data_IF_865962417889
#
_entry.id   IF_865962417889
#
_cell.length_a   1.000
_cell.length_b   1.000
_cell.length_c   1.000
_cell.angle_alpha   90.00
_cell.angle_beta   90.00
_cell.angle_gamma   90.00
#
_symmetry.space_group_name_H-M   'P 1'
#
loop_
_entity.id
_entity.type
_entity.pdbx_description
1 polymer ?
#
# COMPACT_ATOMS: atom_id res chain seq x y z
N UNK A 1 16.99 -20.64 21.27
CA UNK A 1 16.34 -21.35 20.70
C UNK A 1 14.88 -21.54 20.99
N UNK A 2 14.39 -21.71 21.83
CA UNK A 2 13.64 -21.90 22.71
C UNK A 2 12.50 -20.36 21.98
N UNK A 3 12.66 -19.25 22.42
CA UNK A 3 12.30 -18.08 22.19
C UNK A 3 11.52 -18.10 20.12
N UNK A 4 12.16 -19.15 19.51
CA UNK A 4 12.39 -18.88 18.07
C UNK A 4 11.47 -19.75 17.64
N UNK A 5 11.22 -21.24 18.85
CA UNK A 5 10.12 -22.62 18.91
C UNK A 5 8.78 -22.00 18.84
N UNK A 6 8.88 -21.24 19.85
CA UNK A 6 7.33 -20.37 21.21
C UNK A 6 6.79 -19.53 19.40
N UNK A 7 7.76 -18.54 19.12
CA UNK A 7 7.71 -17.32 18.29
C UNK A 7 6.92 -17.98 16.82
N UNK A 8 7.60 -19.22 16.12
CA UNK A 8 6.96 -20.34 15.36
C UNK A 8 5.34 -20.50 15.32
N UNK A 9 5.47 -21.19 16.80
CA UNK A 9 4.38 -21.87 16.92
C UNK A 9 3.16 -20.40 17.39
N UNK A 10 3.22 -19.53 18.12
CA UNK A 10 2.15 -18.63 17.75
C UNK A 10 2.01 -18.22 16.78
N UNK A 11 2.79 -17.95 15.51
CA UNK A 11 2.85 -16.94 14.41
C UNK A 11 1.89 -18.87 13.31
N UNK A 12 1.77 -19.86 13.96
CA UNK A 12 1.42 -21.05 12.80
C UNK A 12 -0.24 -20.77 13.36
N UNK A 13 -0.34 -21.08 14.93
CA UNK A 13 -1.39 -20.99 15.47
C UNK A 13 -2.94 -19.58 14.97
N UNK A 14 -1.62 -18.32 14.97
CA UNK A 14 -2.81 -17.25 14.50
C UNK A 14 -3.26 -17.39 13.14
N UNK A 15 -1.72 -17.85 12.09
CA UNK A 15 -2.37 -17.93 11.00
C UNK A 15 -3.92 -19.37 10.44
N UNK A 16 -3.78 -20.43 11.44
CA UNK A 16 -4.31 -21.49 11.12
C UNK A 16 -5.75 -20.77 11.61
N UNK A 17 -5.64 -19.95 12.72
CA UNK A 17 -6.88 -19.16 12.92
C UNK A 17 -7.25 -18.60 11.84
N UNK A 18 -6.41 -17.86 11.69
CA UNK A 18 -7.32 -16.91 10.46
C UNK A 18 -7.85 -17.90 9.20
N UNK A 19 -7.55 -18.71 8.81
CA UNK A 19 -7.83 -19.53 7.90
C UNK A 19 -9.07 -19.77 8.03
N UNK A 20 -9.72 -19.88 9.31
CA UNK A 20 -10.30 -21.01 9.58
C UNK A 20 -11.70 -19.80 9.79
N UNK A 21 -11.25 -18.51 10.07
CA UNK A 21 -12.11 -17.14 10.53
C UNK A 21 -12.41 -17.01 9.01
N UNK A 22 -11.92 -17.01 8.09
CA UNK A 22 -11.87 -16.53 6.97
C UNK A 22 -12.70 -17.50 5.79
N UNK A 23 -12.55 -18.61 6.41
CA UNK A 23 -13.45 -19.62 5.73
C UNK A 23 -14.97 -19.19 6.01
N UNK A 24 -15.50 -19.08 7.33
CA UNK A 24 -16.53 -18.56 7.36
C UNK A 24 -17.37 -17.47 7.44
N UNK A 25 -16.14 -16.67 7.26
CA UNK A 25 -16.83 -15.09 6.87
C UNK A 25 -16.66 -14.70 5.36
N UNK A 26 -17.58 -14.23 5.10
CA UNK A 26 -17.77 -13.30 3.66
C UNK A 26 -17.02 -11.75 3.81
N UNK A 27 -16.47 -11.50 2.68
CA UNK A 27 -15.94 -9.97 2.46
C UNK A 27 -17.47 -9.13 2.69
N UNK A 28 -17.31 -7.67 3.39
CA UNK A 28 -18.46 -7.22 3.49
C UNK A 28 -18.77 -5.81 2.44
N UNK A 29 -19.89 -5.47 2.23
CA UNK A 29 -19.99 -4.08 1.19
C UNK A 29 -19.43 -3.07 1.90
N UNK A 30 -18.40 -2.57 0.61
CA UNK A 30 -17.62 -1.46 1.16
C UNK A 30 -16.70 -1.43 -0.13
N UNK A 31 -15.57 -0.29 -0.13
CA UNK A 31 -15.11 0.25 -0.28
C UNK A 31 -13.41 -0.15 0.37
N UNK A 32 -12.48 -0.83 -0.54
CA UNK A 32 -11.77 -1.45 0.46
C UNK A 32 -10.22 -1.35 -0.37
N UNK A 33 -9.34 -0.78 0.00
CA UNK A 33 -8.21 -0.08 -0.49
C UNK A 33 -7.05 -1.03 0.38
N UNK A 34 -6.90 -2.05 -0.42
CA UNK A 34 -5.86 -3.25 -0.46
C UNK A 34 -4.17 -2.44 -0.22
N UNK A 35 -3.42 -2.79 0.55
CA UNK A 35 -1.86 -2.09 0.67
C UNK A 35 -1.12 -3.30 0.99
N UNK A 36 -0.28 -3.70 -0.15
CA UNK A 36 1.03 -4.59 -0.08
C UNK A 36 2.20 -4.11 -0.23
N UNK A 37 3.42 -4.61 -0.36
CA UNK A 37 4.41 -4.08 -0.17
C UNK A 37 5.20 -5.03 -1.64
N UNK A 38 5.57 -6.73 -1.14
CA UNK A 38 6.53 -7.68 -2.42
C UNK A 38 5.96 -8.89 -1.99
N UNK A 39 6.91 -9.53 -2.72
CA UNK A 39 6.63 -11.26 -2.68
C UNK A 39 7.43 -11.75 -1.74
N UNK A 40 7.76 -13.54 -1.62
CA UNK A 40 8.01 -14.20 -0.71
C UNK A 40 8.28 -15.12 -1.46
N UNK A 41 9.40 -15.23 -2.17
CA UNK A 41 10.18 -16.66 -2.90
C UNK A 41 10.15 -16.64 -4.37
N UNK A 42 10.02 -17.65 -4.76
CA UNK A 42 10.38 -17.57 -6.26
C UNK A 42 9.15 -18.23 -7.40
N UNK A 43 8.49 -18.09 -6.44
CA UNK A 43 7.33 -18.83 -7.43
C UNK A 43 5.44 -17.87 -7.50
N UNK A 44 6.35 -16.65 -6.89
CA UNK A 44 5.09 -15.25 -6.51
C UNK A 44 4.14 -14.79 -7.86
N UNK A 45 4.71 -14.77 -9.07
CA UNK A 45 3.41 -14.12 -10.35
C UNK A 45 2.49 -15.33 -10.27
N UNK A 46 2.53 -16.47 -10.13
CA UNK A 46 1.33 -17.46 -9.98
C UNK A 46 0.57 -17.61 -8.73
N UNK A 47 1.19 -17.09 -7.57
CA UNK A 47 0.28 -17.54 -6.33
C UNK A 47 -0.01 -15.81 -6.01
N UNK A 48 0.19 -14.69 -6.65
CA UNK A 48 -0.61 -13.86 -6.48
C UNK A 48 -1.44 -13.43 -7.61
N UNK A 49 -1.62 -14.21 -8.67
CA UNK A 49 -2.42 -14.14 -9.39
C UNK A 49 -3.86 -15.35 -8.63
N UNK A 50 -3.13 -16.47 -8.55
CA UNK A 50 -4.07 -17.50 -8.02
C UNK A 50 -4.60 -16.69 -6.64
N UNK A 51 -4.11 -16.05 -6.03
CA UNK A 51 -4.89 -15.01 -4.77
C UNK A 51 -5.89 -14.38 -5.42
N UNK A 52 -5.86 -13.63 -6.37
CA UNK A 52 -6.48 -12.73 -6.81
C UNK A 52 -7.68 -13.45 -7.87
N UNK A 53 -7.64 -14.39 -8.37
CA UNK A 53 -8.84 -15.41 -9.16
C UNK A 53 -9.51 -15.71 -8.03
N UNK A 54 -8.94 -16.56 -6.71
CA UNK A 54 -9.64 -16.97 -5.60
C UNK A 54 -10.84 -15.96 -5.15
N UNK A 55 -9.93 -14.62 -5.03
CA UNK A 55 -10.52 -13.60 -4.36
C UNK A 55 -11.75 -12.43 -5.14
N UNK A 56 -11.48 -12.73 -6.45
CA UNK A 56 -12.57 -12.13 -7.55
C UNK A 56 -13.87 -13.15 -7.36
N UNK A 57 -14.02 -14.40 -7.11
CA UNK A 57 -15.22 -14.84 -6.70
C UNK A 57 -16.00 -14.14 -5.20
N UNK A 58 -15.79 -13.30 -4.69
CA UNK A 58 -16.40 -12.83 -3.26
C UNK A 58 -16.03 -11.03 -3.58
N UNK A 59 -15.55 -10.34 -4.63
CA UNK A 59 -15.29 -9.06 -4.38
C UNK A 59 -15.03 -8.80 -5.99
N UNK A 60 -15.74 -7.96 -6.13
CA UNK A 60 -15.70 -6.94 -7.43
C UNK A 60 -14.13 -6.44 -7.48
N UNK A 61 -13.42 -6.37 -8.24
CA UNK A 61 -11.81 -5.11 -8.41
C UNK A 61 -12.08 -3.75 -8.87
N UNK A 62 -12.04 -2.91 -8.63
CA UNK A 62 -12.32 -1.63 -8.93
C UNK A 62 -10.71 -0.94 -9.60
N UNK A 63 -10.71 0.50 -10.54
CA UNK A 63 -9.50 1.11 -10.28
C UNK A 63 -9.67 2.09 -9.41
N UNK A 64 -7.97 2.15 -8.59
CA UNK A 64 -8.01 3.06 -7.44
C UNK A 64 -8.60 4.77 -7.43
N UNK A 65 -8.60 4.84 -8.79
CA UNK A 65 -8.83 6.53 -8.85
C UNK A 65 -10.57 6.71 -8.69
N UNK A 66 -11.56 5.50 -9.01
CA UNK A 66 -12.82 4.99 -9.00
C UNK A 66 -13.09 4.56 -7.31
N UNK A 67 -11.86 3.80 -6.68
CA UNK A 67 -12.73 3.86 -5.38
C UNK A 67 -11.97 4.78 -4.63
N UNK A 68 -11.15 6.15 -4.96
CA UNK A 68 -10.72 7.35 -4.14
C UNK A 68 -12.44 8.23 -4.13
N UNK A 69 -12.68 8.00 -5.82
CA UNK A 69 -13.68 9.33 -5.95
C UNK A 69 -14.80 8.76 -4.99
N UNK A 70 -15.19 7.31 -5.31
CA UNK A 70 -16.21 6.43 -4.56
C UNK A 70 -16.14 6.96 -2.61
N UNK A 71 -15.31 6.90 -2.49
CA UNK A 71 -14.90 7.29 -1.05
C UNK A 71 -15.48 8.70 -0.73
N UNK A 72 -14.54 10.09 -1.29
CA UNK A 72 -14.87 11.36 -1.61
C UNK A 72 -16.23 11.70 -1.52
N UNK A 73 -16.84 11.07 -2.74
CA UNK A 73 -18.09 11.24 -2.35
C UNK A 73 -19.06 10.47 -1.44
N UNK A 74 -18.69 9.69 -0.60
CA UNK A 74 -19.66 8.90 0.65
C UNK A 74 -20.14 7.76 0.12
N UNK A 75 -20.04 7.49 -1.42
CA UNK A 75 -21.02 6.49 -1.89
C UNK A 75 -21.04 4.77 -0.68
N UNK A 76 -22.09 4.49 -0.60
CA UNK A 76 -22.24 3.25 -0.05
C UNK A 76 -22.16 1.91 -1.46
N UNK A 77 -21.15 0.90 -1.61
CA UNK A 77 -21.66 0.16 -2.82
C UNK A 77 -22.43 -0.72 -1.84
N UNK A 78 -22.90 -1.40 -3.20
CA UNK A 78 -24.04 -2.79 -3.01
C UNK A 78 -23.69 -4.13 -2.78
N UNK A 79 -22.05 -4.07 -3.33
CA UNK A 79 -21.62 -4.83 -2.91
C UNK A 79 -19.64 -5.08 -2.01
N UNK A 80 -19.01 -5.97 -2.05
CA UNK A 80 -17.41 -5.61 -2.02
C UNK A 80 -16.53 -5.26 -2.81
N UNK A 81 -15.63 -3.53 -3.27
CA UNK A 81 -15.53 -3.15 -4.15
C UNK A 81 -13.52 -2.87 -2.96
N UNK A 82 -12.80 -3.69 -4.54
CA UNK A 82 -11.37 -3.82 -3.89
C UNK A 82 -10.37 -3.16 -4.91
N UNK A 83 -10.31 -2.08 -4.45
CA UNK A 83 -8.66 -1.33 -5.26
C UNK A 83 -7.22 -1.95 -4.89
N UNK A 84 -6.21 -1.59 -5.17
CA UNK A 84 -4.67 -1.89 -5.09
C UNK A 84 -3.78 -0.85 -4.74
N UNK A 85 -2.98 -1.13 -4.21
CA UNK A 85 -2.14 0.17 -3.96
C UNK A 85 -0.55 -0.63 -3.29
N UNK A 86 0.60 -0.51 -3.46
CA UNK A 86 1.72 -1.24 -2.93
C UNK A 86 2.63 0.17 -2.95
N UNK A 87 3.24 0.22 -1.48
CA UNK A 87 4.19 0.49 -1.07
C UNK A 87 5.95 0.41 -1.44
N UNK A 88 6.66 0.90 -0.89
CA UNK A 88 8.23 0.77 -1.00
C UNK A 88 9.12 1.55 -2.42
N UNK A 89 7.76 0.90 -3.39
CA UNK A 89 8.40 0.78 -4.63
C UNK A 89 9.21 -0.28 -5.40
N UNK A 90 9.18 -1.25 -4.64
CA UNK A 90 10.58 -2.43 -5.61
C UNK A 90 9.99 -3.21 -6.55
N UNK A 91 10.49 -3.48 -6.69
CA UNK A 91 10.76 -4.25 -8.73
C UNK A 91 9.62 -5.00 -8.69
N UNK A 92 9.39 -5.65 -7.70
CA UNK A 92 8.36 -6.68 -7.73
C UNK A 92 6.74 -5.99 -8.31
N UNK A 93 6.74 -4.62 -8.03
CA UNK A 93 5.55 -4.07 -8.73
C UNK A 93 5.66 -3.77 -9.98
N UNK A 94 6.50 -3.62 -10.71
CA UNK A 94 6.86 -3.83 -11.99
C UNK A 94 6.66 -5.60 -12.80
N UNK A 95 7.37 -6.15 -12.34
CA UNK A 95 7.53 -7.67 -13.23
C UNK A 95 6.22 -8.76 -12.75
N UNK A 96 5.66 -8.32 -11.31
CA UNK A 96 5.10 -9.51 -11.08
C UNK A 96 3.04 -8.41 -10.64
N UNK A 97 3.25 -7.20 -10.00
CA UNK A 97 1.85 -6.93 -9.48
C UNK A 97 1.27 -6.21 -10.48
N UNK A 98 2.00 -5.37 -11.36
CA UNK A 98 1.19 -4.75 -11.85
C UNK A 98 0.84 -5.67 -13.55
N UNK A 99 2.03 -6.14 -14.32
CA UNK A 99 1.42 -7.37 -15.10
C UNK A 99 -0.12 -8.14 -14.47
N UNK A 100 0.21 -8.73 -13.74
CA UNK A 100 -1.25 -9.16 -12.84
C UNK A 100 -2.14 -8.52 -12.63
N UNK A 101 -2.34 -7.37 -12.31
CA UNK A 101 -3.21 -6.59 -12.22
C UNK A 101 -4.48 -6.48 -13.21
N UNK A 102 -3.44 -5.87 -14.63
CA UNK A 102 -4.27 -5.86 -15.91
C UNK A 102 -4.36 -6.93 -16.20
N UNK A 103 -4.42 -8.04 -15.81
CA UNK A 103 -5.38 -9.18 -16.24
C UNK A 103 -6.84 -9.20 -16.08
N UNK A 104 -6.78 -8.76 -14.61
CA UNK A 104 -8.12 -8.46 -13.85
C UNK A 104 -8.62 -7.30 -14.55
N UNK A 105 -8.25 -6.18 -15.63
CA UNK A 105 -8.47 -4.97 -15.81
C UNK A 105 -8.59 -3.75 -14.61
N UNK A 106 -7.23 -3.79 -14.24
CA UNK A 106 -7.94 -2.67 -13.03
C UNK A 106 -6.18 -2.34 -13.21
N UNK A 107 -6.05 -1.32 -12.43
CA UNK A 107 -4.45 -0.65 -12.35
C UNK A 107 -4.57 -0.84 -10.72
N UNK A 108 -3.11 0.24 -10.54
CA UNK A 108 -2.72 -0.11 -9.44
C UNK A 108 -2.37 1.67 -8.77
N UNK A 109 -2.27 1.76 -7.60
CA UNK A 109 -1.24 3.12 -7.06
C UNK A 109 0.12 2.78 -6.69
N UNK A 110 1.16 3.13 -6.84
CA UNK A 110 2.65 2.90 -6.25
C UNK A 110 3.18 3.66 -5.53
N UNK A 111 3.52 3.28 -4.24
CA UNK A 111 3.68 4.74 -3.41
C UNK A 111 5.06 4.49 -2.89
N UNK A 112 6.28 5.28 -3.69
CA UNK A 112 7.65 5.29 -3.70
C UNK A 112 8.30 6.31 -2.61
N UNK A 113 9.67 5.90 -2.86
CA UNK A 113 10.81 6.62 -2.03
C UNK A 113 11.92 7.20 -3.29
N UNK A 114 11.92 8.29 -3.57
CA UNK A 114 12.86 8.65 -4.87
C UNK A 114 14.40 8.19 -4.60
N UNK A 115 14.80 8.49 -3.61
CA UNK A 115 16.43 8.03 -2.94
C UNK A 115 16.39 6.68 -2.82
N UNK A 116 15.76 5.84 -2.90
CA UNK A 116 15.58 4.21 -2.99
C UNK A 116 15.66 3.97 -4.17
N UNK A 117 14.61 5.17 -5.63
CA UNK A 117 14.57 4.55 -6.99
C UNK A 117 16.38 5.02 -7.52
N UNK A 118 16.59 6.00 -7.27
CA UNK A 118 18.09 6.75 -7.32
C UNK A 118 19.42 6.08 -7.34
N UNK A 119 18.82 5.14 -5.88
CA UNK A 119 19.73 4.86 -4.64
C UNK A 119 21.03 4.15 -5.69
N UNK A 120 22.17 3.75 -4.66
CA UNK A 120 23.60 3.14 -5.35
C UNK A 120 23.19 1.98 -4.26
N UNK A 121 24.11 0.87 -4.83
CA UNK A 121 23.81 -0.30 -3.70
C UNK A 121 24.20 -0.62 -2.79
N UNK A 122 25.10 0.46 -1.64
CA UNK A 122 25.03 0.57 -0.66
C UNK A 122 24.14 1.22 -0.06
N UNK A 123 23.29 2.02 -1.02
CA UNK A 123 21.99 2.73 -0.07
C UNK A 123 21.05 2.06 -0.43
N UNK A 124 20.66 0.82 -1.81
CA UNK A 124 19.87 -0.01 -1.74
C UNK A 124 20.28 -1.19 -0.48
N UNK A 125 20.95 -1.36 0.00
CA UNK A 125 21.29 -2.50 1.10
C UNK A 125 20.73 -1.89 2.18
N UNK A 126 21.31 -0.75 2.89
CA UNK A 126 20.87 0.03 3.68
C UNK A 126 19.27 -0.09 4.17
N UNK A 127 18.79 0.60 2.70
CA UNK A 127 17.16 0.62 2.45
C UNK A 127 16.44 -0.35 3.16
N UNK A 128 16.85 -1.57 2.08
CA UNK A 128 16.38 -2.86 2.22
C UNK A 128 16.45 -3.87 3.73
N UNK A 129 17.34 -3.77 4.49
CA UNK A 129 18.25 -4.30 5.52
C UNK A 129 17.79 -3.48 6.96
N UNK A 130 18.01 -2.24 6.82
CA UNK A 130 18.03 -1.41 8.25
C UNK A 130 16.61 -0.28 8.22
N UNK A 131 16.26 0.03 7.40
CA UNK A 131 15.03 0.34 7.02
C UNK A 131 13.34 -0.26 7.10
N UNK A 132 13.40 -0.96 5.54
CA UNK A 132 12.07 -1.58 5.51
C UNK A 132 12.24 -3.22 6.14
N UNK A 133 13.71 -3.37 6.11
CA UNK A 133 13.97 -5.06 6.65
C UNK A 133 12.81 -6.09 5.76
N UNK A 134 13.61 -6.01 4.83
CA UNK A 134 13.07 -6.58 3.46
C UNK A 134 14.62 -6.61 2.40
N UNK A 135 15.60 -7.69 2.96
CA UNK A 135 16.51 -8.06 2.32
C UNK A 135 16.46 -8.83 0.96
N UNK A 136 17.49 -8.20 -0.28
CA UNK A 136 17.13 -8.77 -1.45
C UNK A 136 16.55 -8.38 -2.41
N UNK A 137 15.50 -7.22 -1.92
CA UNK A 137 15.19 -6.21 -3.16
C UNK A 137 15.88 -5.43 -3.87
N UNK A 138 15.28 -4.99 -4.85
CA UNK A 138 15.48 -4.40 -5.92
C UNK A 138 14.71 -3.20 -5.95
N UNK A 139 14.90 -1.70 -6.24
CA UNK A 139 13.85 -0.57 -6.43
C UNK A 139 13.79 -0.76 -7.99
N UNK A 140 12.20 0.05 -8.52
CA UNK A 140 12.18 0.27 -9.76
C UNK A 140 13.32 1.33 -10.00
N UNK A 141 13.36 1.55 -11.25
CA UNK A 141 13.96 2.89 -11.60
C UNK A 141 12.99 4.12 -12.66
N UNK A 142 13.10 4.97 -12.65
CA UNK A 142 12.81 6.00 -13.67
C UNK A 142 11.79 5.54 -14.68
N UNK A 143 12.46 4.55 -15.22
CA UNK A 143 12.14 4.13 -16.63
C UNK A 143 10.86 3.32 -16.44
N UNK A 144 10.68 2.11 -15.57
CA UNK A 144 10.17 1.05 -15.05
C UNK A 144 8.38 2.36 -14.57
N UNK A 145 9.29 3.12 -13.91
CA UNK A 145 7.67 4.07 -13.27
C UNK A 145 7.07 5.03 -14.32
N UNK A 146 7.86 5.43 -15.01
CA UNK A 146 7.47 5.58 -16.47
C UNK A 146 6.35 4.60 -17.37
N UNK A 147 6.94 3.79 -17.47
CA UNK A 147 5.98 2.51 -18.00
C UNK A 147 4.58 2.47 -17.68
N UNK A 148 5.10 2.34 -16.34
CA UNK A 148 3.34 1.82 -15.14
C UNK A 148 2.91 3.15 -15.53
N UNK A 149 3.12 4.51 -15.45
CA UNK A 149 2.69 5.78 -15.23
C UNK A 149 1.74 5.53 -17.34
N UNK A 150 2.23 5.08 -18.45
CA UNK A 150 2.12 5.25 -19.69
C UNK A 150 0.85 3.99 -19.34
N UNK A 151 1.06 2.75 -18.85
CA UNK A 151 0.04 1.99 -18.45
C UNK A 151 -1.17 1.73 -17.87
N UNK A 152 -1.33 3.25 -17.48
CA UNK A 152 -2.77 3.84 -16.23
C UNK A 152 -2.40 3.31 -15.34
N UNK A 153 -1.22 2.80 -14.34
CA UNK A 153 -0.63 2.82 -13.03
C UNK A 153 -0.47 4.01 -12.67
N UNK A 154 -0.95 4.47 -11.82
CA UNK A 154 -0.72 5.72 -10.75
C UNK A 154 0.95 5.54 -10.12
N UNK A 155 1.76 6.75 -10.08
CA UNK A 155 2.91 6.43 -9.36
C UNK A 155 2.29 7.88 -8.23
N UNK A 156 3.14 7.65 -7.01
CA UNK A 156 2.74 8.45 -5.40
C UNK A 156 3.96 8.55 -4.51
N UNK A 157 3.58 9.13 -3.95
CA UNK A 157 4.58 9.36 -2.78
C UNK A 157 4.31 8.92 -1.67
N UNK A 158 5.86 8.46 -1.44
CA UNK A 158 6.17 7.80 0.26
C UNK A 158 7.79 8.47 1.00
N UNK A 159 7.41 9.51 1.32
CA UNK A 159 8.39 10.42 1.54
C UNK A 159 10.07 10.18 0.51
N UNK A 160 11.16 10.69 0.43
CA UNK A 160 11.98 10.70 0.14
C UNK A 160 13.08 9.51 0.96
N UNK A 161 12.64 8.93 2.00
CA UNK A 161 13.83 8.21 2.58
C UNK A 161 12.84 6.51 3.26
N UNK A 162 11.35 6.91 2.87
CA UNK A 162 10.64 5.99 3.92
C UNK A 162 10.80 6.68 5.33
N UNK A 163 10.98 7.85 5.59
CA UNK A 163 11.18 8.53 6.64
C UNK A 163 9.96 8.73 7.70
N UNK A 164 10.14 8.49 8.91
CA UNK A 164 8.73 7.95 9.84
C UNK A 164 8.36 10.13 9.94
N UNK A 165 7.03 10.07 9.80
CA UNK A 165 6.73 11.81 10.12
C UNK A 165 6.23 12.57 11.13
N UNK A 166 6.22 11.22 12.43
CA UNK A 166 6.16 12.12 13.40
C UNK A 166 7.12 13.21 14.00
N UNK A 167 7.87 13.80 13.20
CA UNK A 167 8.26 15.11 13.84
C UNK A 167 7.80 16.38 13.49
N UNK A 168 8.14 17.02 14.69
CA UNK A 168 8.38 18.56 14.30
C UNK A 168 9.25 19.31 13.74
N UNK A 169 10.15 18.72 13.34
CA UNK A 169 10.87 19.24 12.47
C UNK A 169 10.37 19.29 11.15
N UNK A 170 10.42 21.11 10.69
CA UNK A 170 9.40 21.35 9.64
C UNK A 170 10.55 21.24 8.12
N UNK A 171 11.70 21.76 8.46
CA UNK A 171 12.58 21.22 7.16
C UNK A 171 12.59 20.13 6.85
N UNK A 172 13.24 19.25 7.93
CA UNK A 172 13.02 17.80 7.62
C UNK A 172 11.82 17.15 7.04
N UNK A 173 10.75 17.53 7.28
CA UNK A 173 9.72 17.37 7.02
C UNK A 173 9.36 18.15 5.50
N UNK A 174 9.58 19.21 4.88
CA UNK A 174 9.43 19.83 3.84
C UNK A 174 10.15 18.85 3.10
N UNK A 175 11.26 18.28 3.30
CA UNK A 175 12.21 17.60 2.37
C UNK A 175 11.55 16.22 1.67
N UNK A 176 11.35 15.48 2.77
CA UNK A 176 10.41 14.39 2.74
C UNK A 176 9.28 14.16 2.45
N UNK A 177 8.71 15.46 2.24
CA UNK A 177 6.79 15.55 1.91
C UNK A 177 6.73 16.73 0.65
N UNK A 178 7.38 17.61 0.53
CA UNK A 178 7.39 18.54 -0.84
C UNK A 178 7.98 18.12 -1.80
N UNK A 179 9.42 18.22 -1.67
CA UNK A 179 10.37 18.12 -2.11
C UNK A 179 10.28 16.43 -3.25
N UNK A 180 9.71 15.97 -2.27
CA UNK A 180 9.40 14.07 -2.54
C UNK A 180 8.43 14.07 -3.77
N UNK A 181 7.54 15.12 -3.57
CA UNK A 181 6.38 15.58 -4.63
C UNK A 181 6.67 16.36 -6.36
N UNK A 182 7.98 17.21 -6.08
CA UNK A 182 8.64 18.02 -6.83
C UNK A 182 9.55 17.00 -7.83
N UNK A 183 10.25 16.27 -6.97
CA UNK A 183 10.72 15.03 -7.50
C UNK A 183 10.13 14.14 -8.54
N UNK A 184 9.31 13.48 -8.27
CA UNK A 184 8.41 12.31 -8.81
C UNK A 184 7.63 13.30 -9.89
N UNK A 185 7.14 14.34 -10.15
CA UNK A 185 6.39 15.38 -10.97
C UNK A 185 7.11 15.56 -12.08
N UNK A 186 8.68 16.19 -11.65
CA UNK A 186 9.63 16.03 -12.73
C UNK A 186 10.11 14.90 -13.26
N UNK A 187 10.29 13.85 -12.88
CA UNK A 187 10.53 12.74 -13.42
C UNK A 187 9.58 11.90 -14.13
N UNK A 188 8.28 11.69 -13.73
CA UNK A 188 7.11 11.00 -14.36
C UNK A 188 6.45 12.30 -15.25
N UNK A 189 6.05 13.30 -15.28
CA UNK A 189 5.67 14.47 -16.17
C UNK A 189 4.62 14.14 -15.89
N UNK A 190 3.76 14.59 -15.02
CA UNK A 190 2.65 14.11 -14.52
C UNK A 190 2.23 14.63 -12.99
N UNK A 191 1.16 15.40 -12.70
CA UNK A 191 1.30 15.59 -11.29
C UNK A 191 1.08 14.27 -10.29
N UNK A 192 1.49 14.68 -9.31
CA UNK A 192 1.51 13.48 -8.00
C UNK A 192 0.55 14.20 -6.87
N UNK A 193 -0.67 13.46 -6.89
CA UNK A 193 -1.95 14.28 -5.79
C UNK A 193 -2.01 13.49 -5.14
N UNK A 194 -1.07 12.50 -4.95
CA UNK A 194 -1.22 11.21 -3.64
C UNK A 194 -0.10 11.47 -2.89
N UNK A 195 -0.35 10.69 -1.59
CA UNK A 195 0.80 10.90 -0.75
C UNK A 195 0.32 9.39 0.29
N UNK A 196 1.24 8.06 1.17
CA UNK A 196 1.06 7.55 1.97
C UNK A 196 2.45 8.19 2.67
N UNK A 197 1.94 7.82 3.82
CA UNK A 197 3.07 8.05 5.42
C UNK A 197 3.76 6.71 5.26
N UNK A 198 4.93 6.65 5.62
CA UNK A 198 5.69 5.46 5.96
C UNK A 198 4.97 4.56 7.36
N UNK A 199 5.08 3.15 7.34
CA UNK A 199 4.64 2.19 8.35
C UNK A 199 2.75 2.38 8.48
N UNK A 200 2.74 4.07 8.09
CA UNK A 200 0.92 3.51 7.95
C UNK A 200 0.17 3.52 9.29
N UNK A 201 1.05 3.59 10.24
CA UNK A 201 0.23 3.80 11.56
C UNK A 201 -0.27 5.07 12.41
N UNK A 202 -1.61 5.39 12.43
CA UNK A 202 -1.52 7.01 13.07
C UNK A 202 -0.77 7.84 14.13
N UNK A 203 -0.01 6.76 14.63
CA UNK A 203 1.05 7.28 15.80
C UNK A 203 2.20 7.66 15.06
N UNK A 204 2.51 7.47 14.15
CA UNK A 204 3.52 7.58 13.22
C UNK A 204 3.84 9.13 12.24
N UNK A 205 3.00 9.35 12.65
CA UNK A 205 2.40 10.85 11.80
C UNK A 205 1.94 11.97 13.23
N UNK A 206 2.13 12.97 12.77
CA UNK A 206 1.77 13.78 14.05
C UNK A 206 0.66 15.61 13.17
N UNK A 207 -0.18 15.86 14.03
CA UNK A 207 -0.79 17.45 13.14
C UNK A 207 0.00 17.90 12.44
N UNK A 208 1.57 18.49 13.02
CA UNK A 208 2.19 19.13 11.83
C UNK A 208 2.32 18.45 10.22
N UNK A 209 2.74 17.68 10.32
CA UNK A 209 3.21 16.52 9.64
C UNK A 209 1.72 16.46 8.55
N UNK A 210 0.65 16.18 8.93
CA UNK A 210 -0.42 16.04 8.20
C UNK A 210 -1.04 17.36 7.36
N UNK A 211 -0.72 17.95 8.32
CA UNK A 211 -1.02 19.70 7.86
C UNK A 211 -0.08 20.21 6.64
N UNK A 212 0.75 19.65 6.55
CA UNK A 212 2.32 19.92 5.62
C UNK A 212 1.24 18.64 4.39
N UNK A 213 1.88 17.52 4.39
CA UNK A 213 1.33 16.91 3.46
C UNK A 213 -0.36 17.17 2.84
N UNK A 214 -1.42 17.44 3.84
CA UNK A 214 -2.48 17.31 3.26
C UNK A 214 -3.01 19.08 2.56
N UNK A 215 -1.53 20.27 2.97
CA UNK A 215 -1.52 21.28 1.76
C UNK A 215 -0.66 20.82 0.60
N UNK A 216 -0.03 20.19 0.75
CA UNK A 216 1.02 19.38 -0.62
C UNK A 216 0.13 18.63 -1.52
N UNK A 217 -0.63 17.43 -1.16
CA UNK A 217 -1.45 16.60 -1.50
C UNK A 217 -2.89 16.77 -1.40
N UNK A 218 -3.78 16.33 -2.70
CA UNK A 218 -4.73 16.50 -2.48
C UNK A 218 -5.44 15.20 -1.62
N UNK A 219 -4.75 14.30 -1.32
CA UNK A 219 -4.79 12.51 -1.22
C UNK A 219 -3.67 11.88 -0.25
N UNK A 220 -4.05 12.01 0.88
CA UNK A 220 -3.28 11.20 1.96
C UNK A 220 -3.68 9.90 2.79
N UNK A 221 -2.95 8.90 2.68
CA UNK A 221 -3.41 8.08 3.16
C UNK A 221 -2.39 7.21 4.30
N UNK A 222 -3.70 6.71 4.88
CA UNK A 222 -2.92 5.54 5.83
C UNK A 222 -2.45 4.07 5.81
N UNK A 223 -1.96 3.29 6.64
CA UNK A 223 -2.46 2.04 6.63
C UNK A 223 -3.25 1.32 7.96
N UNK A 224 -4.08 2.21 8.40
CA UNK A 224 -4.53 1.88 10.13
C UNK A 224 -5.87 1.94 9.93
N UNK A 225 -6.58 1.92 11.19
CA UNK A 225 -8.11 2.21 11.01
C UNK A 225 -9.01 1.64 10.47
N UNK A 226 -9.03 0.93 9.44
CA UNK A 226 -8.92 0.49 8.58
C UNK A 226 -10.86 -0.13 8.27
N UNK A 227 -11.51 0.08 9.48
CA UNK A 227 -12.86 0.16 10.09
C UNK A 227 -13.54 1.65 9.35
N UNK A 228 -12.84 2.41 9.42
CA UNK A 228 -13.14 3.84 9.43
C UNK A 228 -12.91 3.99 7.48
N UNK A 229 -13.56 5.21 6.97
CA UNK A 229 -12.71 5.49 5.34
C UNK A 229 -11.74 6.27 5.92
N UNK A 230 -11.90 7.02 7.01
CA UNK A 230 -11.21 8.83 6.81
C UNK A 230 -10.88 8.28 8.72
N UNK A 231 -9.48 8.99 8.57
CA UNK A 231 -8.95 9.48 10.03
C UNK A 231 -8.46 10.93 10.02
N UNK A 232 -7.94 11.45 10.91
CA UNK A 232 -7.48 12.95 11.03
C UNK A 232 -8.35 13.78 10.77
N UNK A 233 -9.53 13.11 11.27
CA UNK A 233 -10.94 14.92 10.69
C UNK A 233 -11.11 14.47 9.39
N UNK A 234 -11.16 13.38 8.77
CA UNK A 234 -11.62 13.22 7.30
C UNK A 234 -10.40 13.50 6.47
N UNK A 235 -9.11 14.17 7.04
CA UNK A 235 -7.73 13.84 5.85
C UNK A 235 -7.57 13.26 5.37
N UNK A 236 -7.37 11.99 5.97
CA UNK A 236 -6.44 10.66 5.97
C UNK A 236 -7.34 9.64 5.62
N UNK A 237 -7.00 9.11 4.28
CA UNK A 237 -8.17 7.48 3.65
C UNK A 237 -6.89 6.40 4.48
N UNK A 238 -7.81 5.57 4.92
CA UNK A 238 -7.62 4.30 5.64
C UNK A 238 -7.12 3.49 4.55
N UNK A 239 -6.23 2.49 4.33
CA UNK A 239 -6.06 1.58 4.06
C UNK A 239 -5.72 -0.07 4.34
N UNK A 240 -6.26 -0.93 3.96
CA UNK A 240 -5.91 -2.31 4.84
C UNK A 240 -4.86 -2.60 4.32
N UNK A 241 -3.66 -3.11 5.06
CA UNK A 241 -2.49 -4.10 5.32
C UNK A 241 -2.83 -5.42 4.75
N UNK A 242 -2.12 -5.88 3.27
CA UNK A 242 -2.47 -7.18 2.93
C UNK A 242 -1.09 -7.66 2.40
N UNK A 243 -0.63 -8.95 1.64
CA UNK A 243 0.44 -9.47 1.10
C UNK A 243 0.11 -10.14 0.57
N UNK A 244 0.84 -9.89 -1.05
CA UNK A 244 0.12 -10.93 -2.33
C UNK A 244 0.31 -12.30 -2.14
N UNK A 245 0.97 -12.26 -0.90
CA UNK A 245 1.61 -14.11 -0.58
C UNK A 245 0.77 -14.70 0.49
N UNK A 246 -0.58 -13.99 1.23
CA UNK A 246 -1.23 -14.37 2.29
C UNK A 246 -1.97 -15.56 1.81
N UNK A 247 -2.67 -16.62 2.20
CA UNK A 247 -3.65 -17.05 1.92
C UNK A 247 -5.03 -16.61 1.46
N UNK A 248 -5.55 -16.75 0.92
CA UNK A 248 -6.93 -15.87 0.64
C UNK A 248 -7.66 -15.90 1.60
N UNK A 249 -8.34 -16.90 2.13
CA UNK A 249 -9.40 -17.12 3.84
C UNK A 249 -8.20 -16.00 4.47
N UNK A 250 -7.13 -15.13 4.73
CA UNK A 250 -6.57 -13.95 5.74
C UNK A 250 -7.09 -12.84 4.72
N UNK A 251 -7.12 -12.91 3.91
CA UNK A 251 -7.57 -11.29 3.06
C UNK A 251 -9.05 -11.50 2.91
N UNK A 252 -9.83 -12.77 3.07
CA UNK A 252 -11.54 -12.58 2.89
C UNK A 252 -12.11 -12.31 4.28
N UNK A 253 -11.23 -12.61 5.40
CA UNK A 253 -10.86 -12.60 6.75
C UNK A 253 -11.07 -10.77 7.11
N UNK A 254 -10.32 -10.54 6.80
CA UNK A 254 -10.11 -8.73 6.71
C UNK A 254 -10.67 -7.83 6.07
N UNK A 255 -11.15 -8.60 5.04
CA UNK A 255 -12.47 -7.74 4.35
C UNK A 255 -13.80 -7.74 5.02
N UNK A 256 -14.29 -9.07 6.14
CA UNK A 256 -15.30 -9.03 6.43
C UNK A 256 -15.62 -8.09 7.66
N UNK A 257 -15.10 -6.97 7.59
CA UNK A 257 -15.11 -6.11 8.75
C UNK A 257 -15.77 -4.72 7.92
N UNK A 258 -17.17 -4.37 8.50
CA UNK A 258 -17.89 -3.49 7.98
C UNK A 258 -17.64 -1.77 8.07
N UNK A 259 -16.93 -1.26 7.08
CA UNK A 259 -16.88 -0.28 6.85
C UNK A 259 -17.17 1.29 6.88
N UNK A 260 -17.08 2.03 7.46
CA UNK A 260 -18.03 3.37 8.14
C UNK A 260 -17.38 4.72 7.65
N UNK A 261 -18.33 5.60 7.15
CA UNK A 261 -17.97 7.11 7.14
C UNK A 261 -18.28 7.43 8.40
N UNK A 262 -17.31 8.49 9.17
CA UNK A 262 -17.52 9.63 10.24
C UNK A 262 -18.42 10.43 10.29
#
# INVERSE_FOLDING_TARGET
MEDSLYMKSRTFFFFFFLDILGFIHTPQKGIHILNGHRTQGEKEPETFYMQLKELSKYVKFINIEEAIDMIGKKVEPTEPLVAFTFDDGFMDCYDIFAPTLEKFGVNAMFFINPNYVEGDEPYIQHFNEDIVRTPNKMPMRWSHLKDLSQRGHIIAAHTMDHYMINSNDVETLNYQIIDCKKIIEEKIGKECPYFAFPYGKLTQANQTSIDIACKTYKYVFSQSDYKEYFSFNGNVINRRHFEPFWPVNHVKYFLSCKKKFQ
#
